data_IF_611456967382
#
_entry.id   IF_611456967382
#
_cell.length_a   1.000
_cell.length_b   1.000
_cell.length_c   1.000
_cell.angle_alpha   90.00
_cell.angle_beta   90.00
_cell.angle_gamma   90.00
#
_symmetry.space_group_name_H-M   'P 1'
#
loop_
_entity.id
_entity.type
_entity.pdbx_description
1 polymer ?
#
# COMPACT_ATOMS: atom_id res chain seq x y z
N UNK A 1 -5.73 -19.43 -24.31
CA UNK A 1 -5.96 -19.03 -22.99
C UNK A 1 -4.89 -19.71 -22.14
N UNK A 2 -3.96 -18.70 -21.78
CA UNK A 2 -2.26 -18.79 -20.97
C UNK A 2 -2.82 -18.27 -20.07
N UNK A 3 -3.10 -18.44 -18.52
CA UNK A 3 -3.42 -18.08 -17.34
C UNK A 3 -1.48 -17.76 -17.15
N UNK A 4 -1.02 -16.72 -17.42
CA UNK A 4 0.36 -16.46 -16.43
C UNK A 4 0.12 -16.60 -15.06
N UNK A 5 0.27 -16.89 -14.29
CA UNK A 5 1.09 -17.02 -12.93
C UNK A 5 1.64 -16.20 -12.59
N UNK A 6 0.93 -15.41 -11.43
CA UNK A 6 1.38 -14.02 -11.07
C UNK A 6 2.33 -14.56 -10.37
N UNK A 7 3.82 -14.12 -10.74
CA UNK A 7 5.12 -14.66 -9.89
C UNK A 7 5.03 -13.73 -8.93
N UNK A 8 4.59 -13.61 -7.56
CA UNK A 8 4.52 -12.99 -6.07
C UNK A 8 5.97 -13.11 -6.20
N UNK A 9 6.46 -11.70 -5.98
CA UNK A 9 8.29 -11.57 -5.19
C UNK A 9 7.62 -11.35 -3.76
N UNK A 10 8.19 -12.98 -3.53
CA UNK A 10 8.33 -12.85 -1.96
C UNK A 10 9.82 -12.30 -1.43
N UNK A 11 9.32 -11.09 -1.75
CA UNK A 11 10.93 -10.25 -1.22
C UNK A 11 10.10 -9.91 0.69
N UNK A 12 10.91 -10.62 1.62
CA UNK A 12 10.58 -10.16 2.48
C UNK A 12 10.12 -8.35 3.15
N UNK A 13 8.93 -7.81 3.37
CA UNK A 13 9.10 -6.30 2.63
C UNK A 13 10.19 -5.62 4.03
N UNK A 14 10.92 -4.79 3.53
CA UNK A 14 11.94 -4.12 4.10
C UNK A 14 12.04 -4.06 5.12
N UNK A 15 11.05 -3.37 6.29
CA UNK A 15 10.57 -3.50 7.56
C UNK A 15 10.53 -4.54 8.39
N UNK A 16 9.80 -5.53 7.52
CA UNK A 16 9.77 -6.95 8.38
C UNK A 16 11.36 -7.34 8.73
N UNK A 17 12.22 -7.31 7.78
CA UNK A 17 13.79 -7.17 8.09
C UNK A 17 14.41 -6.84 8.54
N UNK A 18 13.74 -5.32 8.77
CA UNK A 18 14.52 -4.29 10.03
C UNK A 18 13.73 -4.42 10.82
N UNK A 19 12.71 -5.17 11.75
CA UNK A 19 12.25 -5.27 13.14
C UNK A 19 13.30 -6.66 13.33
N UNK A 20 13.34 -7.74 12.70
CA UNK A 20 14.35 -8.79 13.06
C UNK A 20 15.57 -8.62 13.30
N UNK A 21 16.16 -7.52 12.59
CA UNK A 21 17.21 -7.03 13.24
C UNK A 21 17.10 -6.54 14.16
N UNK A 22 16.56 -5.85 14.12
CA UNK A 22 16.60 -5.14 15.58
C UNK A 22 16.46 -5.97 17.23
N UNK A 23 15.48 -6.82 17.08
CA UNK A 23 15.28 -8.19 17.60
C UNK A 23 16.73 -8.63 17.82
N UNK A 24 17.48 -9.20 16.73
CA UNK A 24 18.62 -9.27 17.15
C UNK A 24 19.60 -8.56 17.59
N UNK A 25 19.36 -7.30 17.25
CA UNK A 25 20.39 -6.19 17.98
C UNK A 25 19.92 -6.24 19.61
N UNK A 26 18.95 -6.57 19.99
CA UNK A 26 18.53 -6.46 21.40
C UNK A 26 18.96 -7.23 22.20
N UNK A 27 18.77 -9.14 21.30
CA UNK A 27 20.11 -10.15 21.99
C UNK A 27 20.73 -10.17 22.30
N UNK A 28 21.59 -8.81 21.40
CA UNK A 28 23.21 -9.12 21.66
C UNK A 28 23.81 -8.79 23.60
N UNK A 29 24.55 -9.69 23.83
CA UNK A 29 25.19 -9.16 24.98
C UNK A 29 26.00 -8.06 25.41
N UNK A 30 26.54 -7.70 24.54
CA UNK A 30 26.92 -6.58 24.15
C UNK A 30 26.82 -4.82 24.52
N UNK A 31 25.30 -5.05 24.24
CA UNK A 31 24.47 -3.68 24.10
C UNK A 31 23.96 -3.12 25.37
N UNK A 32 24.25 -2.25 26.19
CA UNK A 32 23.39 -1.60 27.09
C UNK A 32 22.18 -1.46 26.41
N UNK A 33 21.49 -2.24 26.95
CA UNK A 33 19.97 -2.88 27.44
C UNK A 33 19.45 -1.48 27.51
N UNK A 34 19.48 -0.87 29.07
CA UNK A 34 19.18 -0.26 30.01
C UNK A 34 19.32 1.18 28.82
N UNK A 35 20.35 1.76 27.98
CA UNK A 35 19.90 3.06 27.20
C UNK A 35 19.37 2.67 25.70
N UNK A 36 19.42 1.15 25.50
CA UNK A 36 19.22 0.66 23.86
C UNK A 36 17.62 0.29 23.99
N UNK A 37 17.07 -0.10 24.81
CA UNK A 37 15.42 -0.72 24.89
C UNK A 37 14.74 0.62 24.53
N UNK A 38 14.73 1.97 24.97
CA UNK A 38 13.59 2.84 24.90
C UNK A 38 13.54 3.24 22.94
N UNK A 39 14.75 3.23 22.67
CA UNK A 39 15.47 3.38 20.98
C UNK A 39 14.89 1.91 20.02
N UNK A 40 15.21 1.00 20.63
CA UNK A 40 14.37 -0.45 20.24
C UNK A 40 13.16 -0.37 20.00
N UNK A 41 12.25 0.34 21.03
CA UNK A 41 10.69 0.06 21.42
C UNK A 41 9.81 1.53 20.57
N UNK A 42 10.72 2.29 20.09
CA UNK A 42 10.57 3.61 19.21
C UNK A 42 10.52 2.97 17.94
N UNK A 43 11.78 2.41 17.11
CA UNK A 43 11.94 2.06 16.23
C UNK A 43 10.86 1.09 16.06
N UNK A 44 10.41 -0.42 16.33
CA UNK A 44 9.66 -1.46 16.53
C UNK A 44 8.27 -0.39 16.28
N UNK A 45 8.08 0.53 17.18
CA UNK A 45 6.44 1.33 16.94
C UNK A 45 6.55 2.02 15.77
N UNK A 46 8.07 2.83 15.28
CA UNK A 46 7.63 3.45 14.00
C UNK A 46 7.66 1.98 12.75
N UNK A 47 8.28 0.89 13.34
CA UNK A 47 8.11 -0.26 11.94
C UNK A 47 6.78 -0.79 11.72
N UNK A 48 5.74 -0.65 12.74
CA UNK A 48 4.71 -1.39 12.75
C UNK A 48 3.62 0.14 12.54
N UNK A 49 3.78 1.50 12.65
CA UNK A 49 2.93 2.51 11.85
C UNK A 49 3.24 2.42 10.84
N UNK A 50 4.35 2.43 10.19
CA UNK A 50 4.39 2.50 8.64
C UNK A 50 4.39 0.77 7.86
N UNK A 51 3.85 -0.24 8.15
CA UNK A 51 3.81 -1.79 7.56
C UNK A 51 2.11 -1.13 7.70
N UNK A 52 1.37 -0.80 9.16
CA UNK A 52 -0.17 -0.38 8.59
C UNK A 52 -0.80 0.49 7.90
N UNK A 53 0.36 1.92 7.77
CA UNK A 53 0.00 2.59 6.63
C UNK A 53 0.32 2.23 5.53
N UNK A 54 1.15 1.20 5.04
CA UNK A 54 1.64 0.84 3.87
C UNK A 54 0.35 -0.28 3.43
N UNK A 55 -0.15 -1.43 4.30
CA UNK A 55 -0.93 -1.80 4.42
C UNK A 55 -2.43 -1.11 3.64
N UNK A 56 -2.52 -0.54 4.91
CA UNK A 56 -3.80 0.52 4.27
C UNK A 56 -4.01 1.15 3.20
N UNK A 57 -2.62 1.95 2.58
CA UNK A 57 -2.84 2.01 1.67
C UNK A 57 -3.05 1.16 0.27
N UNK A 58 -2.43 -0.14 0.27
CA UNK A 58 -2.49 -1.56 -0.51
C UNK A 58 -3.77 -1.61 -0.65
N UNK A 59 -4.66 -1.54 0.32
CA UNK A 59 -5.79 -1.94 0.34
C UNK A 59 -6.90 -1.11 0.22
N UNK A 60 -6.29 0.21 0.04
CA UNK A 60 -7.72 1.40 -0.54
C UNK A 60 -7.38 1.45 -2.18
N UNK A 61 -5.81 0.95 -2.64
CA UNK A 61 -5.42 0.97 -4.09
C UNK A 61 -6.05 -0.14 -4.70
N UNK A 62 -6.37 -1.10 -3.96
CA UNK A 62 -6.87 -2.52 -4.61
C UNK A 62 -8.29 -2.36 -4.80
N UNK A 63 -8.90 -1.65 -4.10
CA UNK A 63 -10.49 -1.10 -4.33
C UNK A 63 -10.25 -0.38 -5.45
N UNK A 64 -9.69 0.52 -5.45
CA UNK A 64 -9.57 1.94 -6.26
C UNK A 64 -9.19 0.74 -7.64
N UNK A 65 -8.84 -0.23 -7.83
CA UNK A 65 -7.98 -0.96 -9.11
C UNK A 65 -9.60 -1.68 -9.84
N UNK A 66 -9.93 -2.13 -8.51
CA UNK A 66 -11.35 -3.02 -8.62
C UNK A 66 -12.66 -1.93 -9.23
N UNK A 67 -12.30 -0.48 -8.70
CA UNK A 67 -13.64 0.05 -9.33
C UNK A 67 -13.07 0.53 -10.56
N UNK A 68 -11.93 0.79 -10.77
CA UNK A 68 -11.66 1.33 -12.21
C UNK A 68 -11.80 0.66 -13.34
N UNK A 69 -11.73 -1.30 -12.60
CA UNK A 69 -11.94 -2.53 -13.79
C UNK A 69 -13.68 -2.33 -13.75
N UNK A 70 -14.21 -2.10 -12.86
CA UNK A 70 -16.16 -2.09 -13.15
C UNK A 70 -16.21 -1.14 -14.12
N UNK A 71 -15.51 0.19 -13.79
CA UNK A 71 -15.93 1.39 -14.61
C UNK A 71 -15.46 0.80 -16.23
N UNK A 72 -14.29 0.49 -16.54
CA UNK A 72 -13.91 -0.26 -17.95
C UNK A 72 -14.93 -0.84 -18.39
N UNK A 73 -15.40 -2.30 -17.58
CA UNK A 73 -16.36 -2.95 -17.65
C UNK A 73 -17.63 -2.45 -18.64
N UNK A 74 -18.05 -1.44 -17.30
CA UNK A 74 -19.14 -0.27 -17.96
C UNK A 74 -19.50 0.39 -19.25
N UNK A 75 -17.75 0.32 -19.61
CA UNK A 75 -17.50 1.24 -20.78
C UNK A 75 -17.59 0.28 -21.72
N UNK A 76 -17.19 -0.89 -22.13
CA UNK A 76 -17.50 -1.73 -22.94
C UNK A 76 -18.65 -2.34 -23.04
N UNK A 77 -19.44 -1.71 -22.55
CA UNK A 77 -20.58 -2.84 -22.35
C UNK A 77 -21.75 -1.64 -22.95
N UNK A 78 -21.30 -0.46 -22.74
CA UNK A 78 -21.81 0.53 -23.06
C UNK A 78 -21.15 0.94 -24.27
N UNK A 79 -20.88 0.39 -25.58
CA UNK A 79 -20.55 0.69 -26.37
C UNK A 79 -21.17 1.09 -27.79
N UNK A 80 -22.41 1.11 -27.42
CA UNK A 80 -23.55 2.06 -28.31
C UNK A 80 -23.77 3.51 -27.23
N UNK A 81 -23.45 3.47 -26.67
CA UNK A 81 -24.03 4.69 -26.06
C UNK A 81 -23.18 6.12 -25.82
N UNK A 82 -22.93 6.86 -26.45
CA UNK A 82 -22.00 8.11 -26.72
C UNK A 82 -22.51 8.56 -25.35
N UNK A 83 -21.26 8.16 -24.29
CA UNK A 83 -21.11 9.52 -23.39
C UNK A 83 -19.95 10.66 -23.40
N UNK A 84 -20.90 11.60 -23.14
CA UNK A 84 -19.81 12.91 -23.00
C UNK A 84 -19.15 12.91 -22.07
N UNK A 85 -17.86 13.63 -22.27
CA UNK A 85 -16.95 13.96 -21.47
C UNK A 85 -17.11 14.48 -20.14
N UNK A 86 -17.96 14.95 -19.79
CA UNK A 86 -18.89 15.69 -18.47
C UNK A 86 -19.16 14.20 -17.54
N UNK A 87 -19.75 13.30 -18.29
CA UNK A 87 -20.09 11.97 -17.66
C UNK A 87 -18.90 11.43 -17.22
N UNK A 88 -18.45 10.81 -18.18
CA UNK A 88 -16.87 10.02 -18.12
C UNK A 88 -16.46 10.86 -17.06
N UNK A 89 -16.24 12.34 -17.18
CA UNK A 89 -15.50 12.94 -15.70
C UNK A 89 -15.81 12.76 -14.45
N UNK A 90 -17.61 12.94 -14.43
CA UNK A 90 -18.07 12.10 -13.23
C UNK A 90 -17.96 10.84 -12.70
N UNK A 91 -18.35 9.70 -13.53
CA UNK A 91 -17.66 8.52 -13.43
C UNK A 91 -15.94 8.61 -12.97
N UNK A 92 -15.19 9.17 -13.35
CA UNK A 92 -13.33 8.60 -13.24
C UNK A 92 -13.44 9.80 -12.00
N UNK A 93 -14.02 11.42 -11.70
CA UNK A 93 -13.47 11.83 -10.52
C UNK A 93 -13.13 11.49 -9.74
N UNK A 94 -14.60 10.58 -8.87
CA UNK A 94 -14.42 9.64 -7.28
C UNK A 94 -13.25 8.80 -7.27
N UNK A 95 -13.04 8.18 -8.53
CA UNK A 95 -11.93 7.28 -8.21
C UNK A 95 -10.69 7.98 -8.64
N UNK A 96 -9.96 8.85 -9.21
CA UNK A 96 -9.12 9.52 -9.16
C UNK A 96 -9.12 10.22 -7.49
N UNK A 97 -10.00 10.84 -7.04
CA UNK A 97 -9.84 10.86 -5.65
C UNK A 97 -9.18 9.93 -4.71
N UNK A 98 -9.84 8.92 -5.03
CA UNK A 98 -9.70 8.25 -4.25
C UNK A 98 -8.08 7.43 -4.16
N UNK A 99 -7.53 7.30 -5.69
CA UNK A 99 -5.91 7.14 -5.77
C UNK A 99 -5.19 8.04 -5.02
N UNK A 100 -5.76 9.42 -5.75
CA UNK A 100 -4.73 10.57 -4.66
C UNK A 100 -4.88 10.32 -3.30
N UNK A 101 -6.22 9.82 -2.70
CA UNK A 101 -6.16 9.90 -1.11
C UNK A 101 -5.42 8.72 -0.55
N UNK A 102 -5.12 7.14 -1.35
CA UNK A 102 -4.67 6.35 -1.13
C UNK A 102 -2.92 6.52 -1.23
N UNK A 103 -2.84 7.54 -2.15
CA UNK A 103 -1.17 7.47 -2.52
C UNK A 103 -0.94 8.68 -1.61
N UNK A 104 -1.21 9.59 -0.67
CA UNK A 104 -1.48 10.81 -0.04
C UNK A 104 -0.57 10.35 1.25
N UNK A 105 -0.67 9.01 1.76
CA UNK A 105 0.58 8.88 3.05
C UNK A 105 1.58 8.53 2.49
N UNK A 106 1.65 7.21 1.89
CA UNK A 106 2.93 6.52 1.32
C UNK A 106 3.83 8.35 0.97
N UNK A 107 3.07 9.46 -0.10
CA UNK A 107 3.98 10.54 -0.41
C UNK A 107 4.74 11.38 0.41
N UNK A 108 3.94 11.18 2.13
CA UNK A 108 4.50 12.20 2.62
C UNK A 108 5.70 11.12 3.91
N UNK A 109 5.41 10.03 3.69
CA UNK A 109 6.11 9.04 3.93
C UNK A 109 8.30 9.44 3.26
N UNK A 110 8.22 9.56 1.95
CA UNK A 110 9.78 9.88 1.25
C UNK A 110 9.51 11.29 1.29
#
# INVERSE_FOLDING_TARGET
>A
MARHPAAQPTTPFPLSRQRDLLAELASRPTLDLACAQPILTELETLAATVDDAVQAACHELAVVSEGLEGLLALLDEADQQRLTARQLHTLVAPLKRQLDAACAPVRQMI
#
